data_IF_697731838796
#
_entry.id   IF_697731838796
#
_cell.length_a   1.000
_cell.length_b   1.000
_cell.length_c   1.000
_cell.angle_alpha   90.00
_cell.angle_beta   90.00
_cell.angle_gamma   90.00
#
_symmetry.space_group_name_H-M   'P 1'
#
loop_
_entity.id
_entity.type
_entity.pdbx_description
1 polymer ?
#
# COMPACT_ATOMS: atom_id res chain seq x y z
N UNK A 1 5.23 8.03 -8.24
CA UNK A 1 5.00 6.97 -7.29
C UNK A 1 3.04 7.77 -6.70
N UNK A 2 2.56 7.38 -5.98
CA UNK A 2 1.62 7.63 -5.42
C UNK A 2 1.90 8.35 -3.97
N UNK A 3 1.10 9.11 -3.54
CA UNK A 3 1.52 9.90 -2.24
C UNK A 3 0.19 9.30 -1.63
N UNK A 4 0.85 8.75 -1.15
CA UNK A 4 0.27 7.60 0.39
C UNK A 4 0.02 8.41 1.63
N UNK A 5 -0.49 9.59 1.34
CA UNK A 5 -1.47 10.46 2.59
C UNK A 5 -2.73 9.92 2.79
N UNK A 6 -2.82 9.26 2.35
CA UNK A 6 -4.39 9.61 2.39
C UNK A 6 -4.58 7.91 2.80
N UNK A 7 -3.92 7.23 3.46
CA UNK A 7 -4.19 5.76 4.18
C UNK A 7 -4.61 6.03 5.30
N UNK A 8 -6.21 5.22 5.49
CA UNK A 8 -7.08 4.93 6.63
C UNK A 8 -6.74 3.78 7.16
N UNK A 9 -7.10 3.63 8.28
CA UNK A 9 -7.02 2.03 8.96
C UNK A 9 -5.84 1.33 9.10
N UNK A 10 -4.83 1.97 9.02
CA UNK A 10 -3.47 1.11 9.41
C UNK A 10 -3.11 0.57 10.48
N UNK A 11 -3.16 -0.57 10.02
CA UNK A 11 -2.55 -1.50 10.86
C UNK A 11 -0.77 -1.97 11.14
N UNK A 12 -0.28 -1.76 11.80
CA UNK A 12 1.39 -1.59 11.97
C UNK A 12 1.82 -3.58 12.85
N UNK A 13 2.26 -3.99 12.65
CA UNK A 13 3.36 -5.13 13.01
C UNK A 13 2.17 -6.30 13.08
N UNK A 14 1.58 -7.08 12.38
CA UNK A 14 0.01 -7.62 12.66
C UNK A 14 0.67 -8.85 12.74
N UNK A 15 0.56 -9.24 13.96
CA UNK A 15 0.77 -11.13 13.98
C UNK A 15 0.46 -11.89 12.66
N UNK A 16 1.17 -12.84 12.63
CA UNK A 16 1.07 -14.27 11.36
C UNK A 16 1.12 -15.24 11.35
N UNK A 17 -0.12 -16.08 10.95
CA UNK A 17 -1.09 -15.55 10.72
C UNK A 17 -2.21 -14.56 11.42
N UNK A 18 -2.44 -13.59 9.89
CA UNK A 18 -3.37 -12.39 10.64
C UNK A 18 -5.08 -12.80 10.07
N UNK A 19 -6.01 -12.43 10.65
CA UNK A 19 -7.07 -12.08 9.73
C UNK A 19 -7.76 -10.82 10.28
N UNK A 20 -8.35 -9.98 9.77
CA UNK A 20 -8.89 -8.76 10.27
C UNK A 20 -10.12 -8.35 9.21
N UNK A 21 -10.76 -8.23 9.82
CA UNK A 21 -12.12 -7.24 9.07
C UNK A 21 -11.43 -5.54 8.75
N UNK A 22 -12.22 -5.81 7.21
CA UNK A 22 -11.84 -4.45 6.45
C UNK A 22 -12.73 -3.93 6.46
N UNK A 23 -12.95 -2.54 7.12
CA UNK A 23 -14.04 -1.88 8.18
C UNK A 23 -14.82 -0.75 7.02
N UNK A 24 -14.40 -0.59 5.81
CA UNK A 24 -15.34 -0.43 4.48
C UNK A 24 -15.06 -1.27 3.48
N UNK A 25 -16.47 -1.26 2.50
CA UNK A 25 -16.69 -1.92 1.35
C UNK A 25 -15.74 -1.71 -0.06
N UNK A 26 -14.87 -2.78 -0.44
CA UNK A 26 -13.92 -2.67 -1.29
C UNK A 26 -14.40 -2.51 -3.01
N UNK A 27 -14.85 -0.54 -3.00
CA UNK A 27 -15.55 -0.48 -3.74
C UNK A 27 -14.39 0.14 -5.44
N UNK A 28 -15.20 0.43 -6.30
CA UNK A 28 -13.82 0.96 -7.14
C UNK A 28 -12.93 2.25 -7.45
N UNK A 29 -11.61 1.90 -6.97
CA UNK A 29 -10.92 2.74 -7.27
C UNK A 29 -10.28 2.69 -5.43
N UNK A 30 -10.59 1.62 -4.75
CA UNK A 30 -10.54 1.22 -3.36
C UNK A 30 -8.49 0.22 -3.77
N UNK A 31 -7.94 1.18 -2.68
CA UNK A 31 -6.81 0.83 -3.15
C UNK A 31 -5.71 0.07 -1.35
N UNK A 32 -5.29 -1.01 -1.42
CA UNK A 32 -5.15 -1.75 -0.28
C UNK A 32 -3.53 -2.29 -0.23
N UNK A 33 -2.90 -1.85 0.87
CA UNK A 33 -1.57 -1.72 0.47
C UNK A 33 -0.94 -2.28 1.61
N UNK A 34 0.33 -3.23 1.58
CA UNK A 34 0.90 -3.78 2.22
C UNK A 34 2.18 -4.01 2.02
N UNK A 35 2.90 -3.55 3.45
CA UNK A 35 4.07 -3.28 3.28
C UNK A 35 4.81 -4.35 3.97
N UNK A 36 6.09 -5.09 3.90
CA UNK A 36 6.58 -6.09 4.66
C UNK A 36 7.96 -6.91 3.86
N UNK A 37 8.53 -7.99 4.28
CA UNK A 37 9.47 -8.12 4.22
C UNK A 37 9.62 -10.56 4.04
N UNK A 38 10.46 -10.55 3.16
CA UNK A 38 10.45 -11.95 3.06
C UNK A 38 11.39 -12.42 3.66
N UNK A 39 11.58 -13.51 4.55
CA UNK A 39 12.67 -14.29 5.89
C UNK A 39 13.15 -15.21 4.60
N UNK A 40 14.33 -15.43 5.06
CA UNK A 40 15.22 -15.93 3.99
C UNK A 40 14.73 -17.24 3.86
N UNK A 41 13.98 -18.48 4.74
CA UNK A 41 13.69 -19.45 4.85
C UNK A 41 11.86 -19.90 4.48
N UNK A 42 11.63 -18.72 3.93
CA UNK A 42 10.22 -18.50 3.15
C UNK A 42 10.55 -19.47 1.93
N UNK A 43 9.25 -20.15 2.23
CA UNK A 43 8.72 -21.15 1.05
C UNK A 43 7.58 -20.62 -0.01
N UNK A 44 6.37 -20.63 0.97
CA UNK A 44 5.56 -19.38 -0.04
C UNK A 44 4.81 -18.45 1.31
N UNK A 45 4.27 -17.19 1.04
CA UNK A 45 3.00 -16.45 1.66
C UNK A 45 1.89 -16.47 0.58
N UNK A 46 0.69 -15.90 1.46
CA UNK A 46 -0.62 -15.38 1.23
C UNK A 46 -1.07 -14.60 1.56
N UNK A 47 -1.86 -13.56 0.82
CA UNK A 47 -2.68 -12.47 1.36
C UNK A 47 -4.08 -12.98 0.37
N UNK A 48 -4.87 -13.15 0.86
CA UNK A 48 -6.47 -13.97 0.73
C UNK A 48 -7.26 -12.45 1.28
N UNK A 49 -7.89 -12.33 0.05
CA UNK A 49 -9.29 -11.34 0.05
C UNK A 49 -10.62 -12.48 0.48
N UNK A 50 -11.36 -12.44 1.19
CA UNK A 50 -12.11 -13.53 1.94
C UNK A 50 -13.78 -13.20 1.96
N UNK A 51 -14.74 -13.60 2.19
CA UNK A 51 -16.13 -13.77 2.78
C UNK A 51 -16.10 -13.91 3.69
N UNK A 52 -15.96 -13.16 5.01
CA UNK A 52 -16.06 -13.89 6.40
C UNK A 52 -14.90 -14.35 6.92
N UNK A 53 -14.73 -14.76 8.24
CA UNK A 53 -13.26 -15.36 8.45
C UNK A 53 -13.86 -16.96 9.10
N UNK A 54 -14.50 -17.51 8.53
CA UNK A 54 -15.06 -18.87 8.82
C UNK A 54 -14.11 -19.66 8.81
N UNK A 55 -13.48 -20.93 9.40
CA UNK A 55 -12.73 -22.13 9.82
C UNK A 55 -13.73 -23.55 9.28
N UNK A 56 -14.75 -23.66 9.39
CA UNK A 56 -15.37 -24.93 9.30
C UNK A 56 -17.19 -24.25 9.03
N UNK A 57 -17.47 -24.53 7.58
CA UNK A 57 -16.59 -24.80 6.09
C UNK A 57 -15.63 -23.64 6.11
N UNK A 58 -14.49 -23.22 5.80
CA UNK A 58 -13.35 -22.55 5.35
C UNK A 58 -14.33 -21.25 4.53
N UNK A 59 -13.83 -20.30 5.05
CA UNK A 59 -14.99 -19.06 3.85
C UNK A 59 -14.35 -18.73 2.64
N UNK A 60 -15.11 -18.26 1.49
CA UNK A 60 -14.79 -18.26 0.42
C UNK A 60 -13.45 -17.08 -0.11
N UNK A 61 -12.74 -17.86 -0.68
CA UNK A 61 -11.62 -16.48 -0.85
C UNK A 61 -11.83 -15.96 -2.21
N UNK A 62 -12.16 -14.90 -2.10
CA UNK A 62 -12.20 -13.93 -3.86
C UNK A 62 -11.40 -14.04 -4.38
N UNK A 63 -10.01 -13.38 -3.64
CA UNK A 63 -8.60 -13.70 -4.12
C UNK A 63 -7.99 -13.88 -3.33
N UNK A 64 -6.83 -14.74 -3.86
CA UNK A 64 -6.20 -15.45 -3.45
C UNK A 64 -4.75 -15.16 -4.11
N UNK A 65 -4.00 -14.07 -3.16
CA UNK A 65 -2.93 -13.59 -3.81
C UNK A 65 -1.57 -15.03 -3.50
N UNK A 66 -0.66 -15.85 -3.91
CA UNK A 66 0.04 -16.22 -3.04
C UNK A 66 1.44 -16.26 -4.13
N UNK A 67 2.84 -15.81 -3.61
CA UNK A 67 4.36 -15.86 -4.07
C UNK A 67 4.49 -17.38 -3.25
N UNK A 68 5.09 -17.91 -4.62
CA UNK A 68 5.65 -19.26 -4.10
C UNK A 68 6.97 -19.16 -4.69
N UNK A 69 8.26 -19.58 -3.80
CA UNK A 69 9.67 -19.60 -3.65
C UNK A 69 10.57 -20.60 -4.34
N UNK A 70 9.33 -22.12 -3.97
CA UNK A 70 10.00 -23.30 -4.27
C UNK A 70 9.49 -23.87 -5.96
N UNK A 71 10.56 -24.46 -6.36
CA UNK A 71 10.44 -24.97 -7.56
C UNK A 71 9.71 -24.02 -8.89
N UNK A 72 8.90 -22.90 -8.69
CA UNK A 72 8.31 -22.66 -9.53
C UNK A 72 8.88 -21.28 -9.70
N UNK A 73 9.22 -20.36 -8.49
CA UNK A 73 9.60 -18.73 -8.43
C UNK A 73 8.51 -18.41 -9.05
N UNK A 74 7.60 -18.31 -8.41
CA UNK A 74 6.34 -17.23 -9.20
C UNK A 74 4.91 -17.48 -8.35
N UNK A 75 4.39 -15.75 -8.61
CA UNK A 75 3.01 -15.69 -8.00
C UNK A 75 1.82 -16.20 -8.68
N UNK A 76 1.09 -17.07 -8.01
CA UNK A 76 -0.32 -17.86 -8.02
C UNK A 76 -0.95 -16.99 -7.62
N UNK A 77 -2.85 -17.12 -8.85
CA UNK A 77 -3.66 -16.02 -8.06
C UNK A 77 -5.07 -17.36 -7.92
N UNK A 78 -5.12 -17.18 -7.40
CA UNK A 78 -6.79 -18.25 -7.61
C UNK A 78 -8.34 -17.52 -6.35
N UNK A 79 -9.23 -18.28 -6.56
CA UNK A 79 -10.74 -18.58 -5.95
C UNK A 79 -10.74 -19.38 -4.88
N UNK A 80 -11.21 -19.48 -3.87
CA UNK A 80 -12.20 -20.74 -3.19
C UNK A 80 -13.27 -20.17 -2.71
N UNK A 81 -14.23 -21.14 -3.48
CA UNK A 81 -15.49 -21.13 -3.33
C UNK A 81 -16.04 -22.84 -2.74
N UNK A 82 -16.89 -22.72 -1.76
CA UNK A 82 -17.52 -23.48 -0.98
C UNK A 82 -15.90 -24.52 -1.01
N UNK A 83 -15.47 -24.14 -0.45
CA UNK A 83 -14.07 -25.00 0.10
C UNK A 83 -12.95 -25.87 -1.43
N UNK A 84 -13.64 -25.19 -2.36
CA UNK A 84 -12.71 -25.49 -3.71
C UNK A 84 -12.00 -24.25 -4.30
N UNK A 85 -11.01 -24.57 -4.80
CA UNK A 85 -10.23 -24.04 -5.47
C UNK A 85 -10.59 -23.95 -7.10
N UNK A 86 -10.89 -22.81 -7.88
CA UNK A 86 -10.89 -22.88 -9.44
C UNK A 86 -9.40 -23.18 -10.05
N UNK A 87 -9.59 -22.37 -10.99
CA UNK A 87 -8.21 -22.71 -12.27
C UNK A 87 -7.52 -21.59 -11.51
N UNK A 88 -5.87 -21.61 -10.96
CA UNK A 88 -5.04 -21.14 -10.69
C UNK A 88 -4.77 -20.51 -12.27
N UNK A 89 -4.25 -18.64 -12.09
CA UNK A 89 -3.56 -18.23 -13.26
C UNK A 89 -1.94 -17.87 -11.71
N UNK A 90 -1.59 -18.24 -13.04
CA UNK A 90 0.59 -17.80 -12.52
C UNK A 90 1.26 -16.80 -12.99
N UNK A 91 2.12 -15.88 -12.53
CA UNK A 91 2.70 -14.77 -12.96
C UNK A 91 3.91 -15.25 -12.69
N UNK A 92 5.21 -15.52 -13.64
CA UNK A 92 6.31 -16.26 -13.50
C UNK A 92 7.68 -15.11 -13.60
N UNK A 93 7.19 -13.41 -13.87
CA UNK A 93 7.94 -12.46 -13.41
C UNK A 93 7.82 -11.80 -11.91
N UNK A 94 8.88 -13.25 -11.35
CA UNK A 94 8.54 -13.06 -9.62
C UNK A 94 9.16 -11.49 -9.17
N UNK A 95 8.26 -10.50 -8.39
CA UNK A 95 8.78 -9.47 -8.38
C UNK A 95 9.05 -9.35 -6.61
N UNK A 96 8.92 -10.58 -5.81
CA UNK A 96 9.44 -10.75 -4.61
C UNK A 96 10.56 -11.63 -4.23
N UNK A 97 11.39 -11.20 -3.63
CA UNK A 97 12.92 -11.83 -3.29
C UNK A 97 13.07 -11.57 -1.91
N UNK A 98 13.61 -13.21 -1.42
CA UNK A 98 14.03 -13.98 0.19
C UNK A 98 15.23 -12.49 0.37
N UNK A 99 14.89 -12.40 1.50
CA UNK A 99 16.16 -11.33 2.38
C UNK A 99 15.88 -9.75 2.01
N UNK A 100 14.19 -9.58 1.27
CA UNK A 100 13.96 -7.96 0.98
C UNK A 100 12.63 -7.91 0.96
N UNK A 101 12.71 -6.45 1.56
CA UNK A 101 11.52 -5.93 1.51
C UNK A 101 10.79 -5.80 0.22
N UNK A 102 8.85 -5.29 0.43
CA UNK A 102 8.21 -5.42 -0.26
C UNK A 102 7.32 -4.29 -0.07
N UNK A 103 6.14 -3.41 -1.25
CA UNK A 103 5.26 -2.97 -1.28
C UNK A 103 4.67 -3.68 -2.41
N UNK A 104 3.29 -3.92 -2.04
CA UNK A 104 2.07 -4.73 -2.20
C UNK A 104 0.83 -3.44 -2.70
N UNK A 105 0.36 -2.94 -3.51
CA UNK A 105 -0.57 -2.17 -3.98
C UNK A 105 -1.74 -3.13 -4.57
N UNK A 106 -2.94 -2.94 -3.99
CA UNK A 106 -3.87 -4.17 -4.93
C UNK A 106 -5.21 -2.70 -4.82
N UNK A 107 -4.87 -2.74 -6.28
CA UNK A 107 -5.97 -1.90 -6.17
C UNK A 107 -7.38 -2.37 -6.74
N UNK A 108 -8.60 -2.07 -6.31
CA UNK A 108 -9.85 -2.69 -6.59
C UNK A 108 -9.92 -1.98 -8.06
N UNK A 109 -10.90 -2.54 -9.37
CA UNK A 109 -11.51 -1.96 -10.46
C UNK A 109 -12.43 -2.85 -10.13
N UNK A 110 -13.62 -2.18 -11.59
CA UNK A 110 -15.21 -2.46 -11.37
C UNK A 110 -15.02 -4.04 -11.89
N UNK A 111 -14.44 -4.38 -12.89
CA UNK A 111 -13.92 -6.36 -12.86
C UNK A 111 -13.06 -6.98 -12.91
N UNK A 112 -12.26 -6.35 -12.07
CA UNK A 112 -10.99 -7.05 -11.84
C UNK A 112 -9.76 -6.54 -10.65
N UNK A 113 -9.47 -6.87 -9.69
CA UNK A 113 -7.91 -6.51 -8.92
C UNK A 113 -6.65 -6.25 -10.06
N UNK A 114 -6.17 -5.08 -9.71
CA UNK A 114 -5.10 -4.57 -10.31
C UNK A 114 -3.69 -4.67 -8.96
N UNK A 115 -2.82 -5.34 -9.61
CA UNK A 115 -1.43 -5.53 -8.79
C UNK A 115 -0.55 -5.10 -9.45
N UNK A 116 -0.02 -4.13 -8.11
CA UNK A 116 1.82 -3.67 -8.41
C UNK A 116 2.45 -3.66 -7.21
N UNK A 117 3.79 -4.58 -6.97
CA UNK A 117 4.36 -4.59 -6.69
C UNK A 117 5.67 -3.83 -7.17
N UNK A 118 6.17 -3.02 -5.44
CA UNK A 118 7.57 -2.00 -5.75
C UNK A 118 7.31 -1.01 -6.88
N UNK A 119 6.01 -0.49 -6.63
CA UNK A 119 5.89 0.23 -8.11
C UNK A 119 5.83 -0.47 -9.27
N UNK A 120 6.20 -1.23 -9.55
CA UNK A 120 6.01 -2.15 -11.19
C UNK A 120 4.79 -2.57 -10.99
N UNK A 121 3.98 -2.44 -12.29
CA UNK A 121 2.87 -3.65 -12.47
C UNK A 121 3.28 -4.87 -12.72
N UNK A 122 2.39 -5.83 -12.26
CA UNK A 122 2.89 -7.46 -11.90
C UNK A 122 1.47 -8.43 -12.41
N UNK A 123 0.35 -8.29 -11.99
CA UNK A 123 -0.69 -8.98 -12.71
C UNK A 123 -1.99 -8.08 -12.68
N UNK A 124 -2.65 -8.52 -13.27
CA UNK A 124 -4.22 -8.28 -13.55
C UNK A 124 -5.01 -9.56 -12.75
N UNK A 125 -6.07 -9.71 -12.13
CA UNK A 125 -6.82 -11.15 -11.54
C UNK A 125 -8.46 -10.29 -11.65
N UNK A 126 -9.12 -11.53 -12.87
CA UNK A 126 -10.51 -10.84 -13.05
C UNK A 126 -11.72 -11.55 -11.88
N UNK A 127 -12.64 -10.65 -11.77
CA UNK A 127 -13.28 -10.76 -10.63
C UNK A 127 -14.00 -12.16 -10.51
N UNK A 128 -13.72 -13.16 -9.96
CA UNK A 128 -14.62 -14.27 -9.55
C UNK A 128 -16.04 -14.18 -8.96
N UNK A 129 -15.92 -13.54 -7.71
CA UNK A 129 -16.79 -13.03 -6.53
C UNK A 129 -16.51 -11.87 -6.48
N UNK A 130 -18.26 -11.37 -6.67
CA UNK A 130 -18.17 -9.56 -6.34
C UNK A 130 -17.27 -9.05 -5.09
N UNK A 131 -16.65 -8.24 -5.38
CA UNK A 131 -16.08 -7.67 -4.04
C UNK A 131 -16.84 -6.96 -3.49
N UNK A 132 -18.17 -6.75 -3.43
CA UNK A 132 -19.14 -6.24 -2.57
C UNK A 132 -19.02 -7.78 -1.37
N UNK A 133 -18.68 -8.38 -1.57
CA UNK A 133 -18.64 -9.98 -0.65
C UNK A 133 -17.69 -10.02 0.36
N UNK A 134 -16.65 -9.04 0.07
CA UNK A 134 -15.18 -9.55 1.01
C UNK A 134 -15.22 -8.39 1.87
N UNK A 135 -15.01 -8.76 3.14
CA UNK A 135 -15.15 -7.94 4.66
C UNK A 135 -14.13 -8.69 5.22
N UNK A 136 -12.49 -8.87 4.54
CA UNK A 136 -11.90 -9.59 5.87
C UNK A 136 -10.93 -10.09 4.50
N UNK A 137 -9.35 -9.61 5.31
CA UNK A 137 -8.07 -10.21 5.17
C UNK A 137 -7.06 -10.69 5.82
N UNK A 138 -7.26 -11.68 5.05
CA UNK A 138 -6.25 -13.25 5.83
C UNK A 138 -4.92 -12.65 5.24
N UNK A 139 -3.74 -13.05 6.18
CA UNK A 139 -2.21 -12.92 5.71
C UNK A 139 -2.00 -14.14 6.09
N UNK A 140 -1.18 -14.99 5.50
CA UNK A 140 -0.58 -16.21 6.09
C UNK A 140 0.47 -16.47 5.23
N UNK A 141 1.43 -17.59 5.95
CA UNK A 141 3.00 -18.33 5.45
C UNK A 141 3.98 -17.38 6.06
N UNK A 142 5.12 -17.84 5.43
CA UNK A 142 6.52 -17.05 5.57
C UNK A 142 6.37 -15.63 5.59
N UNK A 143 6.08 -14.82 6.22
CA UNK A 143 6.32 -13.64 5.70
C UNK A 143 6.05 -12.74 6.79
N UNK A 144 7.02 -11.42 6.77
CA UNK A 144 6.39 -10.50 8.16
C UNK A 144 6.20 -9.30 7.37
N UNK A 145 5.11 -8.65 7.92
CA UNK A 145 4.34 -7.41 7.52
C UNK A 145 4.54 -6.29 8.73
N UNK A 146 4.89 -5.04 7.91
CA UNK A 146 5.69 -3.73 8.72
C UNK A 146 3.99 -2.50 8.70
N UNK A 147 3.33 -3.28 7.63
CA UNK A 147 1.91 -1.96 7.74
C UNK A 147 0.80 -2.86 6.81
N UNK A 148 -0.25 -2.67 7.35
CA UNK A 148 -1.22 -3.09 6.10
C UNK A 148 -1.91 -1.33 6.37
N UNK A 149 -2.41 -0.89 5.15
CA UNK A 149 -3.26 -0.14 5.34
C UNK A 149 -4.32 0.13 3.75
N UNK A 150 -5.59 0.95 3.70
CA UNK A 150 -6.43 1.14 3.20
C UNK A 150 -6.35 2.31 2.54
N UNK A 151 -6.99 2.74 1.25
CA UNK A 151 -7.92 4.04 0.81
C UNK A 151 -8.89 3.71 0.02
N UNK A 152 -10.15 4.27 0.58
CA UNK A 152 -11.28 3.98 0.17
C UNK A 152 -12.06 5.08 -0.94
N UNK A 153 -12.95 4.59 -2.30
CA UNK A 153 -13.28 5.59 -2.84
C UNK A 153 -14.30 6.99 -1.94
N UNK A 154 -14.67 6.33 -1.00
CA UNK A 154 -15.20 7.64 -0.05
C UNK A 154 -14.44 9.15 0.26
N UNK A 155 -13.06 8.60 0.48
CA UNK A 155 -12.52 9.72 0.55
C UNK A 155 -11.93 11.08 -0.87
N UNK A 156 -12.23 10.46 -1.69
CA UNK A 156 -12.16 10.89 -3.40
C UNK A 156 -13.42 12.63 -3.52
N UNK A 157 -14.14 11.81 -2.42
CA UNK A 157 -15.47 12.55 -2.83
C UNK A 157 -15.37 14.11 -2.23
N UNK A 158 -14.40 14.00 -0.91
CA UNK A 158 -14.03 14.84 0.06
C UNK A 158 -13.78 16.85 -1.17
N UNK A 159 -13.30 16.71 -2.24
CA UNK A 159 -12.80 17.77 -2.53
C UNK A 159 -13.87 17.88 -3.97
N UNK A 160 -15.06 18.21 -3.84
CA UNK A 160 -15.39 19.15 -4.78
C UNK A 160 -15.78 20.45 -4.66
N UNK A 161 -15.42 21.35 -5.08
CA UNK A 161 -15.15 22.91 -5.34
C UNK A 161 -16.80 23.52 -5.80
N UNK A 162 -17.42 24.18 -5.26
CA UNK A 162 -18.29 24.79 -5.66
C UNK A 162 -18.18 25.59 -7.00
N UNK A 163 -18.80 24.41 -7.42
CA UNK A 163 -19.48 24.55 -8.97
C UNK A 163 -21.38 25.41 -9.16
N UNK A 164 -20.94 26.23 -10.02
CA UNK A 164 -22.69 27.01 -9.69
C UNK A 164 -23.28 26.14 -11.14
N UNK A 165 -24.82 26.65 -10.37
CA UNK A 165 -25.83 25.87 -11.33
C UNK A 165 -26.31 26.69 -12.13
N UNK A 166 -26.39 26.17 -13.39
CA UNK A 166 -26.54 26.94 -15.04
C UNK A 166 -27.85 26.58 -14.57
N UNK A 167 -29.42 27.54 -14.92
CA UNK A 167 -30.69 27.50 -14.25
C UNK A 167 -30.83 27.04 -15.91
N UNK A 168 -31.82 26.02 -16.05
CA UNK A 168 -32.12 24.92 -17.07
C UNK A 168 -33.47 26.03 -17.80
N UNK A 169 -33.44 25.70 -19.11
CA UNK A 169 -34.47 25.99 -19.88
C UNK A 169 -35.15 24.93 -20.93
N UNK A 170 -36.19 24.57 -20.63
CA UNK A 170 -37.59 23.88 -21.21
C UNK A 170 -37.78 23.88 -23.01
N UNK A 171 -38.00 22.83 -23.55
CA UNK A 171 -38.59 22.86 -24.43
C UNK A 171 -39.08 21.39 -25.10
N UNK A 172 -40.12 21.28 -25.49
CA UNK A 172 -40.92 19.88 -25.74
C UNK A 172 -41.22 19.35 -27.05
N UNK A 173 -41.97 17.97 -26.79
CA UNK A 173 -42.70 17.22 -28.06
C UNK A 173 -42.27 16.94 -29.36
N UNK A 174 -41.91 15.71 -29.82
CA UNK A 174 -42.60 15.28 -30.51
C UNK A 174 -43.00 13.59 -30.47
N UNK A 175 -43.99 13.16 -30.99
CA UNK A 175 -44.39 11.42 -30.86
C UNK A 175 -44.29 11.03 -32.23
N UNK A 176 -44.06 9.54 -31.84
CA UNK A 176 -44.07 8.19 -32.99
C UNK A 176 -43.82 8.03 -34.02
N UNK A 177 -43.76 7.16 -35.31
CA UNK A 177 -43.84 5.65 -35.04
C UNK A 177 -43.32 5.09 -36.01
N UNK A 178 -43.23 3.88 -35.77
CA UNK A 178 -43.32 2.76 -36.62
C UNK A 178 -42.72 1.14 -36.66
N UNK A 179 -43.82 0.16 -37.15
CA UNK A 179 -43.11 -1.12 -36.90
C UNK A 179 -42.81 -1.67 -38.52
N UNK A 180 -42.10 -2.45 -38.74
CA UNK A 180 -41.99 -3.61 -39.57
C UNK A 180 -41.59 -4.70 -39.78
N UNK A 181 -42.14 -6.10 -38.99
CA UNK A 181 -41.60 -7.03 -39.62
C UNK A 181 -40.28 -8.24 -39.82
N UNK A 182 -40.04 -9.05 -39.23
CA UNK A 182 -39.01 -9.73 -40.03
C UNK A 182 -39.48 -10.82 -41.68
N UNK A 183 -38.84 -11.36 -41.64
CA UNK A 183 -39.22 -13.10 -42.18
C UNK A 183 -37.97 -14.07 -41.49
N UNK A 184 -37.71 -14.97 -41.09
CA UNK A 184 -37.78 -16.30 -40.63
C UNK A 184 -36.78 -16.92 -41.61
N UNK A 185 -35.48 -18.08 -41.21
CA UNK A 185 -35.23 -19.08 -41.89
C UNK A 185 -34.96 -20.25 -41.05
N UNK A 186 -34.96 -21.66 -41.43
CA UNK A 186 -34.53 -22.54 -40.15
C UNK A 186 -32.76 -23.39 -41.58
N UNK A 187 -32.55 -24.10 -40.00
CA UNK A 187 -31.34 -24.50 -41.16
C UNK A 187 -30.56 -24.95 -39.73
N UNK A 188 -30.07 -26.66 -40.24
CA UNK A 188 -29.39 -28.26 -39.02
C UNK A 188 -28.69 -28.74 -39.68
N UNK A 189 -28.32 -29.85 -39.45
CA UNK A 189 -27.68 -30.90 -37.93
C UNK A 189 -26.53 -30.72 -38.22
N UNK A 190 -25.77 -30.34 -36.94
CA UNK A 190 -24.82 -30.97 -36.21
C UNK A 190 -23.74 -31.53 -36.53
N UNK A 191 -22.51 -31.08 -34.88
CA UNK A 191 -21.20 -32.13 -35.10
C UNK A 191 -20.24 -31.42 -35.99
N UNK A 192 -19.23 -30.41 -35.21
CA UNK A 192 -18.02 -31.00 -35.76
C UNK A 192 -17.43 -30.62 -34.08
N UNK A 193 -16.06 -31.22 -34.23
CA UNK A 193 -15.15 -31.05 -32.99
C UNK A 193 -14.48 -29.74 -32.86
N UNK A 194 -13.96 -29.43 -31.57
CA UNK A 194 -13.30 -28.22 -31.46
C UNK A 194 -11.87 -28.11 -31.60
N UNK A 195 -11.53 -28.05 -33.37
CA UNK A 195 -10.09 -27.66 -33.46
C UNK A 195 -9.74 -26.78 -33.32
N UNK A 196 -8.14 -26.41 -32.82
CA UNK A 196 -7.54 -24.90 -31.85
C UNK A 196 -7.29 -24.09 -33.96
N UNK A 197 -7.57 -22.88 -34.24
CA UNK A 197 -7.47 -22.64 -34.75
C UNK A 197 -7.31 -20.86 -34.85
N UNK A 198 -5.79 -20.22 -34.59
CA UNK A 198 -5.61 -18.64 -34.52
C UNK A 198 -6.21 -18.03 -35.42
N UNK A 199 -7.20 -17.37 -35.25
CA UNK A 199 -7.64 -16.24 -35.60
C UNK A 199 -6.99 -14.51 -35.72
N UNK A 200 -6.50 -14.45 -36.69
CA UNK A 200 -5.77 -13.34 -37.25
C UNK A 200 -7.25 -12.14 -37.43
N UNK A 201 -7.86 -11.62 -36.73
CA UNK A 201 -8.80 -10.13 -37.16
C UNK A 201 -7.77 -9.21 -37.45
N UNK A 202 -8.16 -8.31 -39.00
CA UNK A 202 -7.31 -7.19 -38.40
C UNK A 202 -8.95 -6.12 -38.83
N UNK A 203 -9.02 -5.04 -37.98
CA UNK A 203 -9.29 -4.21 -37.75
C UNK A 203 -9.09 -2.88 -37.59
N UNK A 204 -9.73 -1.77 -37.64
CA UNK A 204 -8.97 -0.07 -37.64
C UNK A 204 -7.76 0.02 -36.38
N UNK A 205 -6.80 0.57 -36.31
CA UNK A 205 -5.86 1.25 -35.72
C UNK A 205 -6.28 1.99 -35.11
N UNK A 206 -6.92 2.36 -33.98
CA UNK A 206 -7.67 3.03 -32.96
C UNK A 206 -6.77 3.34 -31.74
N UNK A 207 -5.47 3.75 -32.08
CA UNK A 207 -3.92 3.78 -31.10
C UNK A 207 -4.02 4.76 -29.55
N UNK A 208 -4.97 3.61 -28.87
CA UNK A 208 -5.32 4.46 -27.72
C UNK A 208 -3.81 3.79 -26.60
N UNK A 209 -2.67 4.12 -27.21
CA UNK A 209 -1.85 3.81 -26.73
C UNK A 209 -1.94 5.15 -25.56
N UNK A 210 -1.83 4.62 -24.48
CA UNK A 210 -2.08 5.88 -23.06
C UNK A 210 -0.78 5.72 -22.94
N UNK A 211 -0.32 6.96 -23.40
CA UNK A 211 1.00 7.28 -23.56
C UNK A 211 0.98 8.19 -22.49
N UNK A 212 1.89 7.87 -21.34
CA UNK A 212 1.92 8.52 -19.82
C UNK A 212 2.55 10.30 -20.04
N UNK A 213 1.06 11.04 -20.42
CA UNK A 213 1.85 12.14 -20.62
C UNK A 213 0.59 12.53 -19.95
N UNK A 214 1.39 14.01 -18.96
CA UNK A 214 0.86 14.80 -18.05
C UNK A 214 0.23 14.29 -16.69
N UNK A 215 -0.02 13.41 -16.48
CA UNK A 215 0.28 13.37 -14.83
C UNK A 215 1.08 14.46 -14.20
N UNK A 216 0.43 15.40 -13.69
CA UNK A 216 0.84 16.54 -13.44
C UNK A 216 1.77 16.44 -12.61
N UNK A 217 3.40 17.16 -12.14
CA UNK A 217 4.54 16.58 -11.21
C UNK A 217 3.75 17.64 -10.24
N UNK A 218 3.49 16.74 -9.40
CA UNK A 218 2.98 16.60 -8.25
C UNK A 218 4.34 16.97 -7.23
N UNK A 219 5.20 18.21 -7.14
CA UNK A 219 6.21 18.77 -7.04
C UNK A 219 6.98 17.58 -6.61
N UNK A 220 7.42 16.21 -6.99
CA UNK A 220 8.49 15.29 -6.48
C UNK A 220 10.09 15.44 -6.20
N UNK A 221 10.19 16.87 -5.51
CA UNK A 221 11.36 17.02 -5.07
C UNK A 221 12.41 15.93 -4.97
N UNK A 222 13.10 15.46 -5.58
CA UNK A 222 14.13 14.54 -5.15
C UNK A 222 14.43 14.80 -3.91
N UNK A 223 14.24 13.89 -3.12
CA UNK A 223 14.92 13.40 -1.29
C UNK A 223 16.17 13.11 -1.33
N UNK A 224 17.14 13.99 -1.87
CA UNK A 224 18.01 14.38 -2.44
C UNK A 224 19.19 14.39 -0.75
N UNK A 225 20.00 14.12 -0.42
CA UNK A 225 20.13 13.80 0.83
C UNK A 225 21.87 14.57 1.54
N UNK A 226 21.74 15.51 2.17
CA UNK A 226 20.42 15.89 3.27
C UNK A 226 19.30 16.28 2.98
N UNK A 227 18.44 15.48 3.55
CA UNK A 227 16.94 16.15 3.28
C UNK A 227 16.40 17.10 4.55
N UNK A 228 15.56 17.98 4.20
CA UNK A 228 15.07 19.31 5.25
C UNK A 228 13.84 19.76 5.08
N UNK A 229 13.44 19.46 5.86
CA UNK A 229 11.70 19.95 5.68
C UNK A 229 10.89 20.20 6.65
N UNK A 230 10.42 21.48 7.10
CA UNK A 230 9.49 22.10 8.00
C UNK A 230 8.24 21.40 8.06
N UNK A 231 7.93 21.08 9.33
CA UNK A 231 6.21 20.39 9.65
C UNK A 231 5.55 21.53 9.34
N UNK A 232 4.39 21.07 8.42
CA UNK A 232 2.71 22.09 8.34
C UNK A 232 2.57 22.46 9.55
N UNK A 233 2.50 22.06 10.28
CA UNK A 233 2.10 22.10 12.46
C UNK A 233 3.00 21.56 12.94
N UNK A 234 3.01 22.25 14.74
CA UNK A 234 3.83 22.31 15.18
C UNK A 234 3.57 20.90 15.89
N UNK A 235 4.57 20.06 16.53
CA UNK A 235 4.48 18.49 17.22
C UNK A 235 3.38 18.82 18.65
N UNK A 236 2.93 18.03 18.61
CA UNK A 236 2.18 17.67 20.05
C UNK A 236 1.30 16.80 20.24
N UNK A 237 0.90 16.47 21.27
CA UNK A 237 0.48 14.76 21.73
C UNK A 237 -0.79 14.22 20.39
N UNK A 238 -0.60 13.01 20.42
CA UNK A 238 -1.25 12.39 19.26
C UNK A 238 -1.13 12.52 17.82
N UNK A 239 -0.16 13.63 17.70
CA UNK A 239 0.96 13.61 16.43
C UNK A 239 1.69 12.77 16.14
N UNK A 240 1.85 12.19 14.74
CA UNK A 240 2.28 11.00 14.35
C UNK A 240 3.40 11.54 13.00
N UNK A 241 4.78 11.32 13.06
CA UNK A 241 5.58 11.26 11.81
C UNK A 241 6.31 9.82 11.94
N UNK A 242 5.86 9.56 9.93
CA UNK A 242 6.16 8.38 9.81
C UNK A 242 7.27 8.86 8.45
N UNK A 243 8.81 8.29 8.63
CA UNK A 243 9.64 8.25 7.63
C UNK A 243 10.09 6.99 7.22
N UNK A 244 9.39 6.62 5.50
CA UNK A 244 9.46 5.95 4.81
C UNK A 244 10.94 5.91 3.94
N UNK A 245 11.45 4.87 3.75
CA UNK A 245 12.83 4.75 3.20
C UNK A 245 13.49 2.85 2.90
N UNK A 246 14.70 3.01 2.32
CA UNK A 246 15.77 2.03 1.81
C UNK A 246 16.76 2.51 2.40
N UNK A 247 17.47 1.71 3.12
CA UNK A 247 18.65 1.54 3.81
C UNK A 247 19.57 1.24 2.20
N UNK A 248 20.43 2.29 2.07
CA UNK A 248 21.73 1.92 1.32
C UNK A 248 22.55 0.34 1.34
N UNK A 249 22.72 -0.40 0.75
CA UNK A 249 23.32 -1.77 0.84
C UNK A 249 24.72 -1.43 1.91
N UNK A 250 25.38 -0.33 1.39
CA UNK A 250 26.39 -0.13 1.81
C UNK A 250 26.32 0.76 3.46
N UNK A 251 25.45 1.20 3.64
CA UNK A 251 25.07 2.19 4.77
C UNK A 251 25.90 2.00 6.17
N UNK A 252 26.69 2.76 6.42
CA UNK A 252 27.41 2.64 7.86
C UNK A 252 26.54 3.41 9.11
N UNK A 253 25.79 4.01 8.44
CA UNK A 253 24.38 4.30 9.52
C UNK A 253 23.82 5.53 8.91
N UNK A 254 22.14 5.75 9.47
CA UNK A 254 22.36 7.25 9.05
C UNK A 254 21.43 8.46 10.17
N UNK A 255 20.77 9.37 10.07
CA UNK A 255 20.71 10.39 10.75
C UNK A 255 18.83 10.86 10.43
N UNK A 256 17.82 10.94 11.69
CA UNK A 256 16.90 11.68 11.35
C UNK A 256 16.76 12.14 12.60
N UNK A 257 16.63 13.81 12.61
CA UNK A 257 16.51 14.63 13.63
C UNK A 257 14.83 15.22 13.44
N UNK A 258 14.48 15.80 14.30
CA UNK A 258 13.55 16.56 14.50
C UNK A 258 14.27 17.85 16.09
N UNK A 259 14.15 19.28 14.58
CA UNK A 259 15.01 20.38 15.16
C UNK A 259 13.65 21.39 15.95
N UNK A 260 14.00 21.97 17.09
CA UNK A 260 13.33 23.27 17.01
C UNK A 260 13.73 24.31 16.06
N UNK A 261 12.28 25.10 15.07
CA UNK A 261 13.14 25.74 14.47
C UNK A 261 12.37 26.78 14.63
N UNK A 262 12.82 27.39 16.26
CA UNK A 262 13.33 28.90 16.63
C UNK A 262 14.57 28.72 17.21
N UNK A 263 15.65 27.69 17.88
CA UNK A 263 16.72 27.91 18.67
C UNK A 263 17.69 26.63 18.33
N UNK A 264 17.42 26.06 16.83
CA UNK A 264 17.92 25.19 15.93
C UNK A 264 18.68 23.86 17.10
N UNK A 265 18.36 23.90 18.78
CA UNK A 265 18.00 22.53 19.20
C UNK A 265 17.45 21.35 18.51
N UNK A 266 18.35 20.01 18.74
CA UNK A 266 17.36 18.87 18.27
C UNK A 266 17.18 18.23 19.43
N UNK A 267 15.45 17.98 19.41
CA UNK A 267 14.90 17.86 20.36
C UNK A 267 14.45 16.08 20.27
N UNK A 268 14.55 15.60 18.91
CA UNK A 268 15.05 13.99 19.02
C UNK A 268 15.94 13.66 17.89
N UNK A 269 16.96 13.46 18.31
CA UNK A 269 17.96 12.97 17.20
C UNK A 269 18.26 11.03 17.29
N UNK A 270 18.10 10.74 15.96
CA UNK A 270 17.70 9.68 15.63
C UNK A 270 18.77 8.54 14.92
N UNK A 271 19.70 7.75 15.87
CA UNK A 271 20.82 7.45 15.10
C UNK A 271 21.27 5.89 14.97
N UNK A 272 20.65 5.13 14.18
CA UNK A 272 20.91 3.66 13.85
C UNK A 272 22.22 3.73 13.45
N UNK A 273 23.21 2.88 14.02
CA UNK A 273 24.53 2.89 13.38
C UNK A 273 24.56 1.10 12.87
N UNK A 274 24.81 1.15 11.66
CA UNK A 274 24.78 -0.23 11.06
C UNK A 274 25.90 -1.25 11.57
N UNK A 275 26.49 -0.47 11.17
CA UNK A 275 28.61 -1.71 11.65
C UNK A 275 28.40 -1.92 12.87
N UNK A 276 27.75 -1.37 14.01
CA UNK A 276 27.80 -1.78 15.58
C UNK A 276 26.24 -2.30 15.90
N UNK A 277 25.12 -2.25 15.10
CA UNK A 277 23.92 -2.58 15.02
C UNK A 277 23.64 -1.85 16.54
N UNK A 278 23.59 -0.24 16.91
CA UNK A 278 23.52 0.17 17.86
C UNK A 278 22.34 1.28 17.74
N UNK A 279 21.26 1.50 17.58
CA UNK A 279 20.16 2.33 17.68
C UNK A 279 20.39 3.87 18.89
N UNK A 280 21.26 4.52 18.38
CA UNK A 280 21.14 5.55 19.65
C UNK A 280 20.25 6.50 19.44
N UNK A 281 19.65 7.30 20.39
CA UNK A 281 18.77 8.26 20.81
C UNK A 281 19.30 9.25 21.44
N UNK A 282 19.63 10.79 21.53
CA UNK A 282 19.81 11.80 21.88
C UNK A 282 18.74 12.84 21.55
N UNK A 283 19.41 13.80 22.62
CA UNK A 283 18.83 15.54 22.30
C UNK A 283 20.53 16.38 22.20
N UNK A 284 20.35 17.31 21.37
CA UNK A 284 21.28 18.21 21.08
C UNK A 284 20.32 19.96 21.90
N UNK A 285 20.73 20.09 23.13
CA UNK A 285 20.22 21.29 23.80
C UNK A 285 21.36 22.16 24.20
N UNK A 286 20.91 23.55 23.52
CA UNK A 286 21.70 24.54 24.07
C UNK A 286 23.46 24.36 24.26
N UNK A 287 23.54 23.91 23.22
CA UNK A 287 24.79 23.84 22.45
C UNK A 287 25.30 22.46 22.69
N UNK A 288 24.63 21.48 23.77
CA UNK A 288 25.26 20.28 24.15
C UNK A 288 24.61 19.11 23.82
N UNK A 289 25.27 17.90 23.68
CA UNK A 289 24.82 16.90 23.54
C UNK A 289 23.94 16.47 24.76
N UNK A 290 23.09 15.16 25.03
CA UNK A 290 22.74 15.10 26.12
C UNK A 290 23.36 13.17 26.27
N UNK A 291 22.63 12.82 27.06
CA UNK A 291 22.92 10.89 27.25
C UNK A 291 22.31 10.31 26.53
N UNK A 292 23.26 9.59 25.70
CA UNK A 292 22.46 8.42 24.26
C UNK A 292 21.71 7.61 25.13
N UNK A 293 20.83 7.82 24.88
CA UNK A 293 19.85 6.35 24.57
C UNK A 293 20.21 4.89 23.90
N UNK A 294 20.81 3.67 24.37
CA UNK A 294 21.32 3.12 23.08
C UNK A 294 20.31 1.60 23.56
N UNK A 295 19.26 1.61 24.88
CA UNK A 295 18.66 0.33 25.24
C UNK A 295 17.43 -0.04 24.08
N UNK A 296 17.63 -1.25 23.47
CA UNK A 296 16.43 -1.79 22.08
C UNK A 296 16.41 -3.71 22.60
N UNK A 297 15.63 -3.81 22.84
CA UNK A 297 15.34 -5.35 22.10
C UNK A 297 15.88 -5.94 21.24
N UNK A 298 16.10 -5.58 19.84
CA UNK A 298 16.73 -5.85 18.75
C UNK A 298 17.04 -4.84 18.01
N UNK A 299 18.31 -4.63 17.22
CA UNK A 299 18.15 -3.71 15.92
C UNK A 299 17.55 -3.36 15.01
N UNK A 300 16.70 -3.17 14.46
CA UNK A 300 15.56 -3.21 13.09
C UNK A 300 15.68 -2.29 11.76
N UNK A 301 17.16 -2.35 11.68
CA UNK A 301 17.77 -2.13 10.39
C UNK A 301 18.82 -3.27 10.11
N UNK A 302 18.82 -3.60 8.46
CA UNK A 302 19.54 -3.72 7.93
C UNK A 302 20.23 -3.63 6.53
N UNK A 303 21.13 -3.32 5.69
CA UNK A 303 21.62 -2.85 4.21
C UNK A 303 20.44 -3.26 3.17
N UNK A 304 20.02 -2.81 2.61
CA UNK A 304 19.09 -2.54 1.93
C UNK A 304 17.99 -3.43 2.00
N UNK A 305 17.05 -3.44 3.31
CA UNK A 305 15.78 -2.94 3.94
C UNK A 305 15.26 -1.58 3.42
N UNK A 306 13.78 -2.10 3.16
CA UNK A 306 12.89 -0.78 3.35
C UNK A 306 12.53 -0.80 5.09
N UNK A 307 12.51 0.13 5.59
CA UNK A 307 11.72 0.54 6.73
C UNK A 307 10.45 1.90 6.91
N UNK A 308 9.75 1.82 8.03
CA UNK A 308 8.82 2.50 8.47
C UNK A 308 9.25 2.87 9.43
N UNK A 309 9.60 4.33 9.95
CA UNK A 309 10.10 4.96 11.10
C UNK A 309 9.06 5.45 11.87
N UNK A 310 8.03 5.28 12.70
CA UNK A 310 7.19 6.09 13.24
C UNK A 310 7.40 6.88 15.09
N UNK A 311 6.98 8.01 14.77
CA UNK A 311 7.59 8.75 16.22
C UNK A 311 5.94 9.28 16.57
N UNK A 312 5.15 8.64 17.42
CA UNK A 312 3.73 9.61 17.93
C UNK A 312 4.20 10.30 19.26
N UNK A 313 4.20 11.70 18.94
CA UNK A 313 4.02 12.31 20.41
C UNK A 313 2.96 11.76 21.72
N UNK A 314 3.21 11.63 22.78
CA UNK A 314 2.61 10.54 23.55
C UNK A 314 2.63 11.96 25.19
N UNK A 315 1.51 11.56 25.47
CA UNK A 315 1.16 12.52 26.50
C UNK A 315 1.56 11.97 27.57
N UNK A 316 2.18 12.51 28.56
CA UNK A 316 2.90 11.91 29.91
C UNK A 316 1.92 11.90 30.91
N UNK A 317 1.42 11.09 31.49
CA UNK A 317 0.56 10.94 31.96
C UNK A 317 0.90 11.03 33.82
N UNK A 318 0.82 12.16 34.81
CA UNK A 318 1.19 12.80 35.70
C UNK A 318 1.40 11.51 37.38
N UNK A 319 2.80 10.75 36.84
CA UNK A 319 3.50 10.68 37.91
C UNK A 319 4.39 11.05 38.34
N UNK A 320 4.78 11.20 39.80
CA UNK A 320 5.49 12.45 40.33
C UNK A 320 6.88 11.89 40.54
N UNK A 321 7.47 11.92 39.41
CA UNK A 321 9.37 12.42 39.50
C UNK A 321 9.63 13.68 38.50
N UNK A 322 11.05 14.43 39.49
CA UNK A 322 10.97 15.37 38.27
C UNK A 322 11.81 15.08 36.97
N UNK A 323 11.49 14.30 35.83
CA UNK A 323 12.42 14.81 34.76
C UNK A 323 12.03 16.61 33.71
N UNK A 324 13.18 15.64 33.15
CA UNK A 324 13.31 17.41 32.37
C UNK A 324 12.50 18.16 31.86
N UNK A 325 12.38 19.59 32.13
CA UNK A 325 11.24 20.63 31.46
C UNK A 325 10.97 20.24 29.97
N UNK A 326 9.76 19.84 29.68
CA UNK A 326 9.27 19.61 28.41
C UNK A 326 8.97 20.88 27.69
N UNK A 327 9.79 21.17 26.70
CA UNK A 327 9.61 22.27 25.87
C UNK A 327 8.07 22.19 25.23
N UNK A 328 7.94 23.65 24.74
CA UNK A 328 6.64 23.85 24.20
C UNK A 328 7.59 23.89 22.58
N UNK A 329 7.65 23.09 21.70
CA UNK A 329 7.97 22.71 20.55
C UNK A 329 7.45 23.79 19.57
N UNK A 330 7.36 24.88 19.19
CA UNK A 330 6.53 25.85 18.41
C UNK A 330 7.59 25.85 16.86
N UNK A 331 7.15 25.06 16.11
CA UNK A 331 8.09 24.96 14.67
C UNK A 331 9.28 23.95 14.43
N UNK A 332 8.66 22.72 13.84
CA UNK A 332 9.96 21.53 13.77
C UNK A 332 9.73 21.22 12.25
N UNK A 333 11.44 21.20 12.08
CA UNK A 333 11.96 20.84 11.01
C UNK A 333 12.32 19.82 11.46
N UNK A 334 12.26 18.77 9.73
CA UNK A 334 13.04 17.28 9.87
C UNK A 334 14.03 17.21 9.19
N UNK A 335 15.25 16.87 9.20
CA UNK A 335 16.40 16.51 8.44
C UNK A 335 16.87 15.09 8.44
N UNK A 336 17.89 14.79 7.75
CA UNK A 336 17.60 13.16 7.40
C UNK A 336 19.57 13.33 6.73
N UNK A 337 20.55 12.35 6.91
CA UNK A 337 21.60 12.32 6.49
C UNK A 337 22.19 10.64 6.30
N UNK A 338 22.86 11.15 5.55
CA UNK A 338 23.17 9.82 5.24
C UNK A 338 25.35 9.69 6.45
N UNK A 339 25.67 8.90 6.50
CA UNK A 339 26.88 8.87 7.32
C UNK A 339 27.55 7.82 6.00
N UNK A 340 28.83 8.91 5.45
CA UNK A 340 29.79 7.83 4.77
C UNK A 340 30.33 6.55 5.10
#
# INVERSE_FOLDING_TARGET
>A
MMSLNNLQNVIYNPVIPYVGTISEQLEPGTLIVLRGHVPSDSDRFQVDLQCGSSVKPRADVAFHFNPRFKRANCVVCNTLRNEKWGWEEITYDMPFKKEKSFEIVIMVLKEKFQVAVNGRHTLLYAHRISPERIDTLGIYGKVIIHSVGFSFSSDLGSTQGSTLEPTGISKENVQKSGESQLPSNRGDISKIVPRTVYTKSKASPANHTLTCAKILPTNCLSKTLPFVARLNSSMGPGRTIVIKGEVNTNAKGFTVDLLSGKSKDIALHLNPRLNVKAFVRNSFLQEAWGEEERNITCFPFSPGMYFEMLRTYGQVAGGGKRGPRVAHLAGVGVWVTWVP
#
